data_IF_297227510295
#
_entry.id   IF_297227510295
#
_cell.length_a   1.000
_cell.length_b   1.000
_cell.length_c   1.000
_cell.angle_alpha   90.00
_cell.angle_beta   90.00
_cell.angle_gamma   90.00
#
_symmetry.space_group_name_H-M   'P 1'
#
loop_
_entity.id
_entity.type
_entity.pdbx_description
1 polymer ?
#
# COMPACT_ATOMS: atom_id res chain seq x y z
N UNK A 1 5.62 -3.94 -9.27
CA UNK A 1 5.13 -5.01 -10.55
C UNK A 1 5.86 -6.33 -10.20
N UNK A 2 7.06 -6.08 -9.97
CA UNK A 2 7.99 -7.10 -10.17
C UNK A 2 7.63 -8.42 -9.16
N UNK A 3 7.11 -7.90 -8.23
CA UNK A 3 6.49 -8.41 -6.83
C UNK A 3 5.74 -9.57 -7.03
N UNK A 4 4.43 -8.83 -7.67
CA UNK A 4 3.56 -9.31 -7.61
C UNK A 4 3.15 -10.74 -8.49
N UNK A 5 4.09 -10.28 -9.82
CA UNK A 5 4.43 -11.43 -10.39
C UNK A 5 5.21 -12.45 -10.00
N UNK A 6 6.32 -11.82 -9.42
CA UNK A 6 6.51 -13.36 -8.30
C UNK A 6 5.89 -14.04 -7.24
N UNK A 7 4.50 -13.30 -7.01
CA UNK A 7 3.54 -14.13 -6.21
C UNK A 7 2.36 -14.78 -7.10
N UNK A 8 2.84 -14.58 -8.39
CA UNK A 8 1.83 -15.53 -9.65
C UNK A 8 0.80 -14.81 -9.98
N UNK A 9 0.52 -13.65 -9.57
CA UNK A 9 -0.28 -12.68 -9.61
C UNK A 9 -0.28 -11.74 -11.03
N UNK A 10 -1.14 -11.05 -11.88
CA UNK A 10 -1.12 -10.60 -12.83
C UNK A 10 -1.32 -8.97 -12.84
N UNK A 11 -0.30 -8.10 -12.79
CA UNK A 11 -0.50 -7.18 -11.97
C UNK A 11 -0.68 -5.85 -13.32
N UNK A 12 -1.88 -5.05 -13.02
CA UNK A 12 -1.98 -4.17 -14.36
C UNK A 12 -1.79 -2.40 -13.82
N UNK A 13 -0.82 -2.00 -13.95
CA UNK A 13 -0.24 -0.78 -13.76
C UNK A 13 -1.76 0.61 -13.91
N UNK A 14 -2.61 0.73 -12.94
CA UNK A 14 -4.16 1.93 -12.95
C UNK A 14 -3.84 2.92 -12.42
N UNK A 15 -2.13 3.70 -12.16
CA UNK A 15 -1.59 5.15 -11.88
C UNK A 15 -2.26 6.42 -12.45
N UNK A 16 -2.19 6.38 -13.42
CA UNK A 16 -2.99 6.96 -14.39
C UNK A 16 -4.98 7.30 -14.60
N UNK A 17 -5.16 6.53 -13.82
CA UNK A 17 -6.43 6.25 -13.67
C UNK A 17 -6.64 7.66 -12.02
N UNK A 18 -5.92 7.39 -11.44
CA UNK A 18 -6.11 8.31 -10.20
C UNK A 18 -7.19 8.17 -8.92
N UNK A 19 -7.53 6.89 -9.09
CA UNK A 19 -8.66 5.82 -8.60
C UNK A 19 -8.44 5.37 -7.07
N UNK A 20 -7.08 6.13 -6.12
CA UNK A 20 -6.94 5.89 -5.13
C UNK A 20 -5.96 4.35 -4.62
N UNK A 21 -5.46 4.08 -5.62
CA UNK A 21 -3.93 3.07 -5.98
C UNK A 21 -3.68 2.78 -7.52
N UNK A 22 -2.28 2.71 -7.31
CA UNK A 22 -1.15 2.81 -8.67
C UNK A 22 -1.60 1.13 -9.28
N UNK A 23 -1.88 0.57 -8.79
CA UNK A 23 -1.47 -1.54 -9.02
C UNK A 23 -2.67 -1.93 -8.88
N UNK A 24 -3.83 -2.38 -9.84
CA UNK A 24 -4.77 -3.80 -9.79
C UNK A 24 -4.14 -4.75 -9.87
N UNK A 25 -3.84 -5.74 -9.45
CA UNK A 25 -3.21 -7.10 -9.32
C UNK A 25 -4.17 -8.33 -9.07
N UNK A 26 -4.67 -9.17 -10.02
CA UNK A 26 -5.25 -10.44 -10.08
C UNK A 26 -4.33 -11.59 -9.84
N UNK A 27 -4.94 -12.21 -8.95
CA UNK A 27 -4.63 -13.32 -8.59
C UNK A 27 -5.34 -14.49 -9.58
N UNK A 28 -4.81 -15.16 -10.62
CA UNK A 28 -5.92 -15.93 -11.78
C UNK A 28 -6.22 -17.12 -10.82
N UNK A 29 -5.40 -17.69 -9.57
CA UNK A 29 -5.52 -18.92 -9.08
C UNK A 29 -6.94 -19.00 -8.44
N UNK A 30 -7.39 -17.88 -7.29
CA UNK A 30 -8.32 -17.77 -6.25
C UNK A 30 -9.74 -16.75 -7.00
N UNK A 31 -9.12 -15.90 -7.87
CA UNK A 31 -9.89 -14.61 -8.34
C UNK A 31 -10.27 -13.34 -7.81
N UNK A 32 -8.80 -13.38 -6.35
CA UNK A 32 -9.00 -12.08 -5.77
C UNK A 32 -7.89 -11.30 -6.39
N UNK A 33 -8.33 -9.96 -5.95
CA UNK A 33 -7.99 -8.80 -6.59
C UNK A 33 -7.04 -7.92 -5.51
N UNK A 34 -5.85 -7.16 -5.44
CA UNK A 34 -5.41 -6.56 -4.78
C UNK A 34 -4.81 -5.15 -5.51
N UNK A 35 -5.65 -4.12 -4.51
CA UNK A 35 -5.18 -2.65 -5.08
C UNK A 35 -4.54 -2.15 -4.20
N UNK A 36 -2.88 -2.15 -4.97
CA UNK A 36 -1.54 -1.16 -3.90
C UNK A 36 -1.49 0.12 -4.54
N UNK A 37 -1.50 0.69 -3.47
CA UNK A 37 -0.91 1.77 -3.44
C UNK A 37 0.81 1.78 -3.12
N UNK A 38 1.49 2.54 -3.95
CA UNK A 38 3.28 2.30 -4.10
C UNK A 38 3.56 3.31 -3.58
N UNK A 39 4.45 3.62 -1.72
CA UNK A 39 5.30 4.05 -1.37
C UNK A 39 6.31 4.02 -1.23
N UNK A 40 7.40 5.20 -2.41
CA UNK A 40 8.65 4.90 -2.00
C UNK A 40 9.29 5.86 -1.26
N UNK A 41 10.24 5.42 -0.41
CA UNK A 41 10.68 6.40 0.48
C UNK A 41 12.23 6.24 1.05
N UNK A 42 13.09 6.95 0.66
CA UNK A 42 14.05 7.28 0.98
C UNK A 42 14.76 7.19 1.93
N UNK A 43 16.31 6.15 2.61
CA UNK A 43 16.88 6.47 3.99
C UNK A 43 16.80 7.51 4.52
N UNK A 44 16.42 7.45 5.66
CA UNK A 44 15.96 8.95 6.65
C UNK A 44 14.91 10.02 6.56
N UNK A 45 13.67 8.93 5.79
CA UNK A 45 12.35 9.25 5.73
C UNK A 45 11.81 8.91 7.24
N UNK A 46 10.93 9.75 7.83
CA UNK A 46 10.13 9.47 8.86
C UNK A 46 8.95 9.50 8.27
N UNK A 47 8.48 9.86 7.48
CA UNK A 47 6.86 10.03 7.30
C UNK A 47 6.39 9.39 6.06
N UNK A 48 5.07 9.07 5.64
CA UNK A 48 4.76 8.76 4.50
C UNK A 48 3.37 9.40 4.49
N UNK A 49 2.89 10.28 3.13
CA UNK A 49 1.85 10.77 2.75
C UNK A 49 1.27 9.98 1.75
N UNK A 50 -0.13 9.94 2.69
CA UNK A 50 -1.41 9.72 2.01
C UNK A 50 -2.53 10.05 1.64
N UNK A 51 -3.18 10.05 0.18
CA UNK A 51 -3.96 11.19 0.18
C UNK A 51 -5.67 10.74 0.41
N UNK A 52 -6.23 11.74 0.72
CA UNK A 52 -7.91 11.28 1.00
C UNK A 52 -8.51 10.00 0.71
N UNK A 53 -7.99 10.22 -0.97
CA UNK A 53 -8.56 9.27 -1.63
C UNK A 53 -7.89 7.82 -1.55
N UNK A 54 -6.75 7.06 -1.20
CA UNK A 54 -6.25 6.30 -1.18
C UNK A 54 -6.54 5.81 0.25
N UNK A 55 -6.77 6.92 1.41
CA UNK A 55 -7.19 6.73 2.61
C UNK A 55 -8.97 5.82 2.68
N UNK A 56 -9.42 6.80 1.33
CA UNK A 56 -11.14 6.32 1.33
C UNK A 56 -11.04 4.72 0.93
N UNK A 57 -10.49 4.66 -0.12
CA UNK A 57 -10.28 2.98 -0.54
C UNK A 57 -9.34 2.07 0.53
N UNK A 58 -8.86 2.37 1.40
CA UNK A 58 -8.30 1.83 2.41
C UNK A 58 -9.57 1.19 3.47
N UNK A 59 -10.49 2.20 3.33
CA UNK A 59 -11.75 1.87 4.22
C UNK A 59 -12.88 1.11 3.50
N UNK A 60 -13.13 1.82 2.21
CA UNK A 60 -14.26 0.81 1.69
C UNK A 60 -13.79 -0.80 1.11
N UNK A 61 -12.39 -0.77 0.77
CA UNK A 61 -12.52 -2.25 0.37
C UNK A 61 -11.44 -2.78 1.02
N UNK A 62 -11.04 -2.83 2.55
CA UNK A 62 -9.90 -3.15 3.25
C UNK A 62 -9.34 -4.64 3.46
N UNK A 63 -10.33 -5.38 2.47
CA UNK A 63 -9.52 -7.05 2.04
C UNK A 63 -8.63 -6.79 0.63
N UNK A 64 -9.25 -6.33 0.37
CA UNK A 64 -8.17 -6.22 -1.13
C UNK A 64 -6.97 -4.58 -0.89
N UNK A 65 -7.48 -3.86 -0.37
CA UNK A 65 -6.12 -2.90 0.03
C UNK A 65 -5.03 -2.85 0.19
N UNK A 66 -3.68 -2.79 -0.09
CA UNK A 66 -2.45 -3.11 0.02
C UNK A 66 -1.31 -1.61 0.08
N UNK A 67 -1.27 -0.96 0.99
CA UNK A 67 -0.21 -0.38 0.90
C UNK A 67 1.74 -1.30 0.87
N UNK A 68 1.89 -1.00 -0.32
CA UNK A 68 3.41 -1.09 -0.65
C UNK A 68 4.40 -0.45 -0.07
N UNK A 69 5.15 -0.46 0.64
CA UNK A 69 6.36 0.61 1.02
C UNK A 69 7.23 0.07 0.73
N UNK A 70 8.36 0.72 -0.57
CA UNK A 70 8.92 0.18 -0.69
C UNK A 70 10.95 1.49 -0.41
N UNK A 71 11.48 0.71 0.77
CA UNK A 71 12.16 1.57 1.13
C UNK A 71 13.53 1.42 0.24
N UNK A 72 13.96 2.58 -0.27
CA UNK A 72 15.69 2.66 -1.03
C UNK A 72 16.63 3.11 -0.42
N UNK A 73 17.49 2.47 0.03
CA UNK A 73 18.99 2.79 0.56
C UNK A 73 19.91 2.24 -0.77
N UNK A 74 20.84 3.76 -0.74
CA UNK A 74 21.64 3.96 -1.60
C UNK A 74 21.56 3.84 -3.50
N UNK A 75 20.20 4.17 -3.36
CA UNK A 75 19.64 4.26 -4.85
C UNK A 75 19.11 2.83 -5.57
N UNK A 76 18.96 1.93 -4.31
CA UNK A 76 18.43 1.06 -4.80
C UNK A 76 17.34 0.66 -3.65
N UNK A 77 15.96 0.04 -4.59
CA UNK A 77 14.86 -0.07 -3.83
C UNK A 77 14.66 -1.89 -3.81
N UNK A 78 14.56 -1.85 -2.24
CA UNK A 78 14.87 -3.17 -1.78
C UNK A 78 12.93 -3.62 -1.78
N UNK A 79 12.79 -5.20 -1.27
CA UNK A 79 11.55 -5.30 -1.70
C UNK A 79 10.88 -4.51 -0.80
N UNK A 80 9.47 -4.40 -1.59
CA UNK A 80 7.73 -4.11 -1.10
C UNK A 80 7.74 -4.93 0.24
N UNK A 81 7.21 -3.49 1.27
CA UNK A 81 6.43 -4.28 2.58
C UNK A 81 5.07 -4.13 2.50
N UNK A 82 4.53 -4.87 2.35
CA UNK A 82 3.20 -4.71 2.40
C UNK A 82 2.19 -4.48 3.60
N UNK A 83 1.18 -3.88 3.86
CA UNK A 83 0.48 -3.37 4.70
C UNK A 83 -0.91 -2.97 4.16
N UNK A 84 -1.76 -4.24 4.86
CA UNK A 84 -3.13 -4.70 4.11
C UNK A 84 -4.13 -3.83 5.10
N UNK A 85 -5.21 -3.62 4.29
CA UNK A 85 -6.38 -3.06 5.23
C UNK A 85 -6.23 -1.17 4.96
N UNK A 86 -7.59 -1.27 6.31
CA UNK A 86 -7.82 0.21 6.47
C UNK A 86 -6.39 1.05 7.13
N UNK A 87 -6.17 2.35 6.58
CA UNK A 87 -5.08 2.80 7.06
C UNK A 87 -5.64 3.41 8.56
N UNK A 88 -6.42 4.02 8.78
CA UNK A 88 -7.23 4.32 9.82
C UNK A 88 -8.78 3.94 10.18
N UNK A 89 -9.26 4.51 11.52
CA UNK A 89 -10.92 3.96 12.00
C UNK A 89 -11.96 4.79 10.84
N UNK A 90 -11.49 6.26 10.90
CA UNK A 90 -12.85 7.21 10.22
C UNK A 90 -11.85 7.21 9.05
N UNK A 91 -13.32 8.02 8.36
CA UNK A 91 -12.75 8.51 7.07
C UNK A 91 -12.36 10.15 7.41
N UNK A 92 -11.40 10.44 6.30
CA UNK A 92 -10.99 11.87 6.71
C UNK A 92 -12.21 12.91 6.17
N UNK A 93 -11.91 13.80 7.01
CA UNK A 93 -13.15 15.06 6.72
C UNK A 93 -12.91 15.77 5.56
N UNK A 94 -13.59 15.79 5.04
CA UNK A 94 -14.09 16.66 3.73
C UNK A 94 -12.66 17.78 3.44
N UNK A 95 -12.24 18.37 4.27
CA UNK A 95 -11.38 19.76 4.31
C UNK A 95 -9.84 18.69 4.46
N UNK A 96 -9.81 17.80 4.76
CA UNK A 96 -8.45 17.05 4.56
C UNK A 96 -8.00 16.55 3.18
N UNK A 97 -6.94 16.49 2.60
CA UNK A 97 -6.27 16.49 1.37
C UNK A 97 -5.38 15.07 1.72
N UNK A 98 -4.48 15.31 2.87
CA UNK A 98 -3.84 13.93 2.98
C UNK A 98 -3.49 14.26 4.14
N UNK A 99 -3.17 12.98 4.69
CA UNK A 99 -2.25 12.68 5.79
C UNK A 99 -1.11 12.29 5.93
N UNK A 100 -0.30 12.87 6.98
CA UNK A 100 1.18 11.92 7.40
C UNK A 100 1.20 11.07 7.79
N UNK A 101 1.55 9.63 7.69
CA UNK A 101 1.79 8.81 8.77
C UNK A 101 3.36 8.75 9.22
N UNK A 102 3.34 8.16 10.41
CA UNK A 102 4.45 7.56 11.05
C UNK A 102 5.09 6.37 10.35
N UNK A 103 6.33 6.89 9.41
CA UNK A 103 6.75 5.04 8.87
C UNK A 103 7.03 4.28 9.47
N UNK A 104 7.87 4.74 10.54
CA UNK A 104 8.01 3.66 11.63
C UNK A 104 6.53 2.45 12.45
N UNK A 105 5.61 3.36 12.09
CA UNK A 105 4.15 2.86 12.95
C UNK A 105 3.61 2.17 12.01
N UNK A 106 3.72 2.62 10.42
CA UNK A 106 3.52 1.55 9.78
C UNK A 106 4.47 0.61 9.23
N UNK A 107 5.67 0.71 9.42
CA UNK A 107 6.75 -0.60 9.45
C UNK A 107 5.93 -1.71 10.35
N UNK A 108 5.86 -1.00 11.81
CA UNK A 108 5.83 -2.26 12.52
C UNK A 108 4.44 -2.92 12.61
N UNK A 109 2.86 -1.93 11.91
CA UNK A 109 1.65 -2.86 11.52
C UNK A 109 1.84 -4.16 10.12
N UNK A 110 2.80 -3.43 9.32
CA UNK A 110 3.10 -4.57 8.34
C UNK A 110 3.76 -5.76 9.24
N UNK A 111 4.47 -5.76 9.96
CA UNK A 111 5.69 -6.75 10.36
C UNK A 111 4.67 -7.84 11.67
N UNK A 112 3.82 -6.68 12.23
CA UNK A 112 2.65 -7.72 12.70
C UNK A 112 1.86 -8.36 12.34
N UNK A 113 1.20 -8.18 10.77
CA UNK A 113 0.47 -8.74 9.63
C UNK A 113 1.54 -9.96 9.30
N UNK A 114 2.47 -9.69 9.18
CA UNK A 114 3.39 -10.65 8.12
C UNK A 114 3.50 -11.71 9.73
N UNK A 115 4.13 -11.92 10.55
CA UNK A 115 3.91 -12.43 11.98
C UNK A 115 2.90 -13.63 12.14
N UNK A 116 1.80 -12.69 12.16
CA UNK A 116 0.25 -13.16 12.09
C UNK A 116 -0.14 -14.64 11.36
N UNK A 117 0.50 -14.39 10.09
CA UNK A 117 -0.09 -14.84 8.70
C UNK A 117 1.11 -16.07 8.41
N UNK A 118 2.08 -16.25 9.33
CA UNK A 118 3.43 -17.01 9.26
C UNK A 118 2.92 -18.10 10.41
#
# INVERSE_FOLDING_TARGET
MAAERALGNEPVDVSAQKIGYDIASHDPRSGHLRFIEVKGRIDGADSVMVTRQEIITSLHEPEKFMLAIVQIENGFAREPIYLQGALQTNEPTFDVTAIQFNLKSLLARAEAQREVTQ
#
